data_IF_041015467560
#
_entry.id   IF_041015467560
#
_cell.length_a   1.000
_cell.length_b   1.000
_cell.length_c   1.000
_cell.angle_alpha   90.00
_cell.angle_beta   90.00
_cell.angle_gamma   90.00
#
_symmetry.space_group_name_H-M   'P 1'
#
loop_
_entity.id
_entity.type
_entity.pdbx_description
1 polymer ?
#
# COMPACT_ATOMS: atom_id res chain seq x y z
N UNK A 1 31.19 -25.56 6.30
CA UNK A 1 30.39 -25.77 5.86
C UNK A 1 29.80 -24.22 4.83
N UNK A 2 30.02 -24.11 4.10
CA UNK A 2 29.45 -22.68 3.40
C UNK A 2 27.86 -23.65 2.69
N UNK A 3 26.88 -22.98 3.86
CA UNK A 3 25.54 -23.33 3.56
C UNK A 3 25.18 -22.28 3.24
N UNK A 4 25.83 -22.15 1.82
CA UNK A 4 24.63 -20.76 1.09
C UNK A 4 22.91 -21.40 1.55
N UNK A 5 22.11 -20.33 1.56
CA UNK A 5 21.32 -20.57 2.08
C UNK A 5 20.24 -20.92 0.74
N UNK A 6 19.24 -21.62 0.64
CA UNK A 6 18.27 -21.83 -0.69
C UNK A 6 17.99 -21.02 -1.22
N UNK A 7 18.10 -21.27 -2.75
CA UNK A 7 17.47 -19.56 -3.87
C UNK A 7 16.31 -19.50 -3.33
N UNK A 8 15.92 -17.93 -3.15
CA UNK A 8 14.72 -17.75 -2.87
C UNK A 8 13.83 -17.91 -3.66
N UNK A 9 12.27 -18.14 -3.70
CA UNK A 9 11.25 -17.94 -4.79
C UNK A 9 11.88 -17.03 -5.47
N UNK A 10 11.74 -17.11 -7.03
CA UNK A 10 11.53 -16.25 -8.18
C UNK A 10 11.17 -14.93 -7.34
N UNK A 11 9.93 -14.49 -7.42
CA UNK A 11 9.15 -13.45 -7.05
C UNK A 11 9.79 -12.72 -6.16
N UNK A 12 10.04 -13.39 -4.91
CA UNK A 12 11.08 -12.82 -3.65
C UNK A 12 12.38 -11.81 -4.59
N UNK A 13 13.13 -13.10 -5.08
CA UNK A 13 14.22 -12.15 -5.47
C UNK A 13 14.21 -10.91 -6.71
N UNK A 14 13.09 -11.03 -7.43
CA UNK A 14 12.84 -9.94 -8.58
C UNK A 14 12.30 -9.02 -7.55
N UNK A 15 11.84 -8.95 -6.64
CA UNK A 15 11.27 -7.83 -5.65
C UNK A 15 12.68 -7.39 -5.48
N UNK A 16 13.41 -7.80 -4.50
CA UNK A 16 14.73 -7.33 -4.28
C UNK A 16 15.51 -6.18 -4.76
N UNK A 17 15.49 -7.42 -6.28
CA UNK A 17 16.14 -6.68 -7.08
C UNK A 17 15.92 -5.23 -7.82
N UNK A 18 14.43 -4.90 -7.62
CA UNK A 18 13.50 -3.73 -7.96
C UNK A 18 14.16 -2.45 -7.60
N UNK A 19 15.05 -1.88 -8.31
CA UNK A 19 15.26 -0.52 -8.27
C UNK A 19 14.24 0.84 -7.32
N UNK A 20 13.27 0.92 -8.51
CA UNK A 20 12.33 1.24 -8.52
C UNK A 20 11.02 0.83 -7.55
N UNK A 21 10.35 0.63 -6.87
CA UNK A 21 9.15 0.60 -6.69
C UNK A 21 7.56 2.13 -6.88
N UNK A 22 6.93 2.34 -7.97
CA UNK A 22 6.02 3.53 -7.48
C UNK A 22 4.31 2.58 -7.38
N UNK A 23 3.60 3.69 -7.01
CA UNK A 23 2.04 3.94 -6.71
C UNK A 23 1.44 4.70 -7.16
N UNK A 24 0.96 5.09 -8.08
CA UNK A 24 -0.02 3.75 -8.93
C UNK A 24 0.77 3.03 -9.62
N UNK A 25 0.89 1.71 -9.57
CA UNK A 25 1.79 0.91 -10.71
C UNK A 25 1.81 1.21 -11.69
N UNK A 26 0.16 1.05 -12.22
CA UNK A 26 -0.22 1.73 -13.48
C UNK A 26 -1.13 2.97 -13.48
N UNK A 27 -0.48 3.73 -14.50
CA UNK A 27 -0.89 5.42 -14.31
C UNK A 27 -2.21 4.91 -15.02
N UNK A 28 -2.88 5.57 -14.14
CA UNK A 28 -4.91 6.16 -14.74
C UNK A 28 -4.77 7.40 -15.77
N UNK A 29 -5.69 6.90 -16.72
CA UNK A 29 -6.16 7.86 -17.34
C UNK A 29 -6.31 9.07 -16.61
N UNK A 30 -5.76 10.72 -17.54
CA UNK A 30 -5.81 11.97 -16.32
C UNK A 30 -6.56 12.61 -17.34
N UNK A 31 -7.62 13.03 -16.38
CA UNK A 31 -8.63 14.42 -17.21
C UNK A 31 -8.27 15.19 -16.57
N UNK A 32 -9.23 16.55 -16.97
CA UNK A 32 -8.85 17.81 -16.78
C UNK A 32 -9.62 18.36 -15.17
N UNK A 33 -8.92 18.62 -14.70
CA UNK A 33 -9.58 19.29 -13.07
C UNK A 33 -9.10 17.73 -11.98
N UNK A 34 -8.64 16.88 -12.80
CA UNK A 34 -8.41 16.23 -11.35
C UNK A 34 -6.69 15.79 -11.66
N UNK A 35 -6.21 15.52 -10.44
CA UNK A 35 -4.89 15.66 -9.53
C UNK A 35 -4.36 14.47 -9.55
N UNK A 36 -3.58 13.84 -10.11
CA UNK A 36 -3.11 12.50 -9.70
C UNK A 36 -1.27 12.63 -9.16
N UNK A 37 -1.47 11.66 -8.36
CA UNK A 37 -0.36 11.79 -7.33
C UNK A 37 0.15 9.81 -7.62
N UNK A 38 1.66 10.47 -7.85
CA UNK A 38 2.22 9.27 -8.10
C UNK A 38 3.63 9.44 -6.88
N UNK A 39 4.01 7.94 -6.30
CA UNK A 39 4.59 7.74 -5.43
C UNK A 39 6.02 7.03 -5.79
N UNK A 40 7.18 7.21 -5.56
CA UNK A 40 8.43 6.40 -5.78
C UNK A 40 9.06 6.38 -4.61
N UNK A 41 9.25 4.76 -4.48
CA UNK A 41 10.56 4.50 -3.83
C UNK A 41 11.93 4.18 -4.15
N UNK A 42 12.69 4.69 -4.30
CA UNK A 42 14.39 3.90 -4.62
C UNK A 42 14.98 3.03 -3.67
N UNK A 43 15.51 2.58 -4.54
CA UNK A 43 16.13 0.85 -3.82
C UNK A 43 17.44 1.87 -3.12
N UNK A 44 18.05 1.42 -2.05
CA UNK A 44 19.14 2.24 -1.29
C UNK A 44 20.49 2.12 -2.17
N UNK A 45 20.51 3.31 -2.12
CA UNK A 45 22.29 3.77 -3.05
C UNK A 45 22.08 4.14 -4.55
N UNK A 46 20.67 4.12 -4.82
CA UNK A 46 20.27 4.94 -5.73
C UNK A 46 20.05 6.84 -5.37
N UNK A 47 20.53 7.60 -6.41
CA UNK A 47 20.38 8.70 -6.16
C UNK A 47 19.42 9.20 -7.42
N UNK A 48 18.29 10.17 -6.87
CA UNK A 48 17.21 10.36 -7.48
C UNK A 48 17.68 11.11 -8.82
N UNK A 49 16.67 10.83 -9.88
CA UNK A 49 16.97 11.33 -11.19
C UNK A 49 16.80 12.96 -10.97
N UNK A 50 17.20 14.25 -11.43
CA UNK A 50 16.86 15.66 -11.90
C UNK A 50 15.66 15.47 -12.96
N UNK A 51 15.12 14.95 -13.83
CA UNK A 51 14.39 15.20 -14.23
C UNK A 51 13.29 13.89 -14.06
N UNK A 52 12.26 13.79 -14.30
CA UNK A 52 10.99 12.79 -14.68
C UNK A 52 10.37 13.16 -15.92
N UNK A 53 10.41 12.22 -17.13
CA UNK A 53 9.31 12.19 -18.17
C UNK A 53 8.34 11.77 -18.22
N UNK A 54 7.12 12.16 -18.25
CA UNK A 54 5.38 11.74 -18.19
C UNK A 54 5.56 11.67 -19.54
N UNK A 55 5.22 10.07 -19.91
CA UNK A 55 4.62 10.24 -22.27
C UNK A 55 3.49 9.90 -21.34
N UNK A 56 2.13 10.28 -22.76
CA UNK A 56 0.94 9.78 -22.95
C UNK A 56 0.48 9.92 -24.09
N UNK A 57 -0.95 9.01 -24.12
CA UNK A 57 -0.88 9.30 -25.82
C UNK A 57 -2.65 10.20 -25.51
N UNK A 58 -2.21 11.74 -26.31
CA UNK A 58 -3.44 12.18 -26.54
C UNK A 58 -4.65 12.01 -27.32
N UNK A 59 -5.90 12.56 -27.62
CA UNK A 59 -6.13 12.43 -28.89
C UNK A 59 -5.46 13.10 -30.11
N UNK A 60 -4.86 14.29 -29.78
CA UNK A 60 -4.07 15.02 -30.40
C UNK A 60 -2.72 13.79 -30.91
N UNK A 61 -2.24 12.47 -30.48
CA UNK A 61 -1.49 11.95 -30.71
C UNK A 61 -0.28 12.05 -29.36
N UNK A 62 1.03 11.39 -29.37
CA UNK A 62 1.57 11.19 -28.62
C UNK A 62 2.14 12.33 -27.87
N UNK A 63 2.07 12.73 -26.55
CA UNK A 63 2.57 13.64 -25.95
C UNK A 63 3.84 13.38 -24.76
N UNK A 64 5.20 13.93 -24.81
CA UNK A 64 6.05 14.42 -23.90
C UNK A 64 6.36 15.30 -22.97
N UNK A 65 5.79 15.50 -21.08
CA UNK A 65 6.50 16.46 -20.65
C UNK A 65 7.51 15.63 -19.50
N UNK A 66 8.56 16.67 -19.95
CA UNK A 66 9.67 16.70 -18.96
C UNK A 66 9.59 17.29 -17.60
N UNK A 67 9.39 17.17 -16.42
CA UNK A 67 9.02 17.52 -15.48
C UNK A 67 10.43 17.88 -14.39
N UNK A 68 11.28 18.75 -14.32
CA UNK A 68 12.57 18.77 -13.56
C UNK A 68 12.07 18.62 -11.90
N UNK A 69 12.99 17.91 -11.25
CA UNK A 69 13.23 17.61 -9.88
C UNK A 69 13.65 18.16 -9.18
N UNK A 70 13.55 19.41 -7.88
CA UNK A 70 14.18 19.71 -7.24
C UNK A 70 14.12 19.03 -6.07
N UNK A 71 15.65 18.64 -5.67
CA UNK A 71 15.87 17.99 -4.61
C UNK A 71 15.98 18.83 -3.26
N UNK A 72 14.41 18.37 -2.59
CA UNK A 72 14.47 18.81 -1.37
C UNK A 72 14.83 17.53 -0.39
N UNK A 73 15.23 17.89 0.90
CA UNK A 73 15.77 16.99 1.73
C UNK A 73 14.76 17.62 3.00
N UNK A 74 13.73 16.95 2.35
CA UNK A 74 12.09 17.32 3.72
C UNK A 74 12.79 16.16 5.04
N UNK A 75 12.87 16.36 6.05
CA UNK A 75 13.46 15.91 7.41
C UNK A 75 11.92 15.26 7.77
N UNK A 76 12.00 13.68 8.36
CA UNK A 76 11.07 12.92 8.75
C UNK A 76 10.63 12.28 7.78
N UNK A 77 9.75 11.04 7.91
CA UNK A 77 9.06 9.98 7.36
C UNK A 77 7.88 9.63 6.26
N UNK A 78 7.12 11.10 6.73
CA UNK A 78 5.78 11.29 6.24
C UNK A 78 5.79 11.14 5.09
N UNK A 79 6.46 11.47 3.76
CA UNK A 79 6.13 10.76 2.31
C UNK A 79 6.34 9.55 2.17
N UNK A 80 7.48 8.82 3.33
CA UNK A 80 8.22 7.62 2.84
C UNK A 80 6.90 6.66 3.55
N UNK A 81 6.25 7.29 4.53
CA UNK A 81 4.37 6.70 5.16
C UNK A 81 4.02 6.96 4.04
N UNK A 82 3.62 7.78 3.43
CA UNK A 82 2.16 7.88 2.39
C UNK A 82 2.37 7.11 1.05
N UNK A 83 3.94 6.92 0.87
CA UNK A 83 4.33 6.02 -0.15
C UNK A 83 4.26 5.13 -0.20
N UNK A 84 4.47 4.36 1.20
CA UNK A 84 4.25 2.52 1.48
C UNK A 84 2.64 2.35 1.93
N UNK A 85 1.74 3.31 2.18
CA UNK A 85 0.76 3.10 2.43
C UNK A 85 -0.12 3.71 0.97
N UNK A 86 0.25 3.81 0.00
CA UNK A 86 -0.01 4.05 -1.55
C UNK A 86 0.13 2.33 -2.37
N UNK A 87 1.82 1.81 -1.58
CA UNK A 87 1.83 0.75 -2.23
C UNK A 87 1.41 -0.48 -1.50
N UNK A 88 1.13 -0.65 -0.16
CA UNK A 88 -0.07 -1.54 0.07
C UNK A 88 -1.57 -1.20 -0.34
N UNK A 89 -1.91 -0.45 -0.62
CA UNK A 89 -3.22 0.09 -1.72
C UNK A 89 -3.32 -0.74 -2.61
N UNK A 90 -1.93 -0.15 -3.46
CA UNK A 90 -2.40 -1.20 -4.67
C UNK A 90 -1.99 -2.84 -5.37
N UNK A 91 -1.31 -3.45 -3.75
CA UNK A 91 -1.16 -4.66 -3.16
C UNK A 91 -2.64 -5.26 -2.90
N UNK A 92 -3.26 -4.47 -2.19
CA UNK A 92 -4.55 -5.15 -1.26
C UNK A 92 -5.88 -5.24 -2.67
N UNK A 93 -5.49 -3.73 -3.67
CA UNK A 93 -6.69 -3.98 -5.11
C UNK A 93 -5.94 -4.57 -6.15
N UNK A 94 -5.09 -5.27 -5.83
CA UNK A 94 -4.57 -6.50 -6.98
C UNK A 94 -3.77 -5.71 -8.32
N UNK A 95 -3.53 -4.41 -8.12
CA UNK A 95 -2.71 -3.68 -9.06
C UNK A 95 -1.11 -3.08 -9.10
N UNK A 96 -1.16 -3.73 -8.07
CA UNK A 96 0.94 -3.58 -7.73
C UNK A 96 1.84 -4.03 -8.58
N UNK A 97 2.42 -4.26 -8.86
CA UNK A 97 4.11 -4.49 -9.59
C UNK A 97 4.31 -6.32 -9.40
N UNK A 98 3.66 -6.65 -8.60
CA UNK A 98 3.34 -7.97 -8.68
C UNK A 98 2.34 -8.83 -9.54
N UNK A 99 1.18 -8.10 -9.73
CA UNK A 99 0.15 -8.61 -10.60
C UNK A 99 0.18 -8.04 -11.81
N UNK A 100 0.46 -6.97 -12.26
CA UNK A 100 0.75 -6.30 -13.55
C UNK A 100 2.11 -6.05 -14.22
N UNK A 101 2.83 -6.69 -13.52
CA UNK A 101 4.52 -6.66 -14.52
C UNK A 101 4.80 -7.83 -15.04
N UNK A 102 5.25 -7.55 -16.37
CA UNK A 102 4.85 -8.63 -17.74
C UNK A 102 5.85 -9.63 -17.25
N UNK A 103 6.90 -9.93 -16.42
CA UNK A 103 7.58 -10.52 -15.24
C UNK A 103 6.58 -11.71 -15.21
N UNK A 104 5.20 -11.46 -14.43
CA UNK A 104 4.47 -12.46 -13.43
C UNK A 104 3.10 -12.37 -14.54
N UNK A 105 3.04 -12.16 -15.53
CA UNK A 105 2.31 -12.11 -16.44
C UNK A 105 1.98 -13.72 -16.73
N UNK A 106 0.60 -14.00 -16.52
CA UNK A 106 0.44 -15.34 -16.48
C UNK A 106 1.04 -16.67 -15.68
N UNK A 107 1.22 -16.02 -14.26
CA UNK A 107 1.83 -16.94 -13.35
C UNK A 107 1.03 -16.54 -12.21
N UNK A 108 0.64 -17.30 -11.33
CA UNK A 108 -0.38 -17.47 -9.85
C UNK A 108 0.89 -16.30 -9.16
N UNK A 109 0.32 -15.40 -8.91
CA UNK A 109 1.04 -14.81 -7.75
C UNK A 109 0.05 -15.36 -6.64
N UNK A 110 0.97 -16.26 -5.52
CA UNK A 110 0.35 -16.56 -4.37
C UNK A 110 0.00 -15.83 -3.24
N UNK A 111 -1.55 -15.74 -2.77
CA UNK A 111 -2.01 -14.72 -2.01
C UNK A 111 -0.87 -14.47 -0.93
N UNK A 112 -0.15 -15.51 -0.23
CA UNK A 112 0.80 -15.82 0.74
C UNK A 112 2.08 -14.42 0.50
N UNK A 113 2.49 -14.32 -0.58
CA UNK A 113 3.70 -13.35 -1.15
C UNK A 113 2.39 -12.48 -1.00
N UNK A 114 1.86 -11.57 -1.01
CA UNK A 114 1.10 -10.52 -1.37
C UNK A 114 0.70 -10.17 0.21
N UNK A 115 0.36 -10.83 0.93
CA UNK A 115 0.20 -10.96 2.09
C UNK A 115 1.22 -10.54 2.77
N UNK A 116 2.31 -11.40 2.80
CA UNK A 116 3.90 -11.44 3.14
C UNK A 116 4.47 -9.86 3.15
N UNK A 117 4.50 -9.60 1.75
CA UNK A 117 4.85 -8.15 1.29
C UNK A 117 4.52 -7.15 1.97
N UNK A 118 2.77 -6.87 2.04
CA UNK A 118 1.98 -5.77 2.76
C UNK A 118 1.98 -6.02 4.28
N UNK A 119 2.41 -7.46 5.11
CA UNK A 119 3.04 -7.10 6.56
C UNK A 119 4.55 -6.73 6.89
N UNK A 120 5.67 -7.11 5.82
CA UNK A 120 7.00 -6.04 5.66
C UNK A 120 6.67 -4.48 5.66
N UNK A 121 5.93 -4.38 4.61
CA UNK A 121 5.72 -2.99 4.77
C UNK A 121 5.12 -1.93 5.43
N UNK A 122 3.95 -2.95 6.83
CA UNK A 122 2.99 -2.13 7.16
C UNK A 122 4.03 -2.03 8.67
N UNK A 123 4.42 -2.89 8.89
CA UNK A 123 5.65 -3.32 10.10
C UNK A 123 6.97 -2.23 9.91
N UNK A 124 7.42 -2.03 8.60
CA UNK A 124 8.55 -1.13 8.58
C UNK A 124 8.06 0.31 8.88
N UNK A 125 7.12 0.92 8.09
CA UNK A 125 6.50 1.89 8.12
C UNK A 125 5.56 2.59 9.15
N UNK A 126 4.97 1.86 10.12
CA UNK A 126 4.19 1.92 11.26
C UNK A 126 2.83 2.04 10.59
N UNK A 127 2.38 1.41 9.71
CA UNK A 127 0.67 1.45 9.15
C UNK A 127 -0.06 -0.04 9.34
N UNK A 128 -1.24 0.74 9.79
CA UNK A 128 -2.59 -0.48 9.89
C UNK A 128 -2.81 -0.39 8.23
N UNK A 129 -3.29 -2.01 7.87
CA UNK A 129 -3.66 -2.33 6.75
C UNK A 129 -4.56 -3.36 7.11
N UNK A 130 -4.61 -3.92 5.69
CA UNK A 130 -5.70 -5.36 6.08
C UNK A 130 -5.33 -6.52 7.04
N UNK A 131 -3.72 -6.79 7.01
CA UNK A 131 -3.05 -7.54 8.03
C UNK A 131 -2.29 -7.47 8.66
N UNK A 132 -2.68 -6.55 9.43
CA UNK A 132 -1.74 -5.24 10.50
C UNK A 132 -2.74 -4.20 11.37
N UNK A 133 -2.76 -4.47 12.78
CA UNK A 133 -3.43 -3.89 13.20
C UNK A 133 -2.44 -3.16 14.47
N UNK A 134 -2.93 -1.92 15.04
CA UNK A 134 -2.28 -1.53 16.45
C UNK A 134 -3.23 -2.42 17.61
N UNK A 135 -2.23 -2.83 18.78
CA UNK A 135 -2.59 -3.52 19.50
C UNK A 135 -2.42 -2.24 20.91
N UNK A 136 -3.08 -1.32 21.37
CA UNK A 136 -2.97 -0.89 22.71
C UNK A 136 -3.00 -1.49 23.69
N UNK A 137 -1.61 -2.04 24.66
CA UNK A 137 -1.45 -2.51 25.82
C UNK A 137 -1.49 -1.25 27.49
N UNK A 138 -2.41 -1.46 27.74
CA UNK A 138 -1.86 -0.49 29.46
C UNK A 138 -1.61 -1.85 30.01
N UNK A 139 -0.33 -1.06 30.97
CA UNK A 139 0.31 -1.59 31.69
C UNK A 139 0.02 -1.89 33.19
N UNK A 140 -1.25 -1.36 33.64
CA UNK A 140 -1.81 -1.65 34.78
C UNK A 140 -1.03 -3.03 35.16
N UNK A 141 -0.75 -3.08 36.61
CA UNK A 141 -0.31 -4.36 36.86
C UNK A 141 -2.28 -5.28 37.41
N UNK A 142 -2.62 -5.71 36.37
CA UNK A 142 -3.60 -6.54 36.18
C UNK A 142 -3.56 -7.28 37.45
N UNK A 143 -4.14 -7.35 39.04
CA UNK A 143 -4.90 -8.07 39.86
C UNK A 143 -5.98 -9.04 38.86
N UNK A 144 -5.55 -10.40 38.71
CA UNK A 144 -6.55 -11.65 37.81
C UNK A 144 -7.60 -11.38 38.47
N UNK A 145 -8.57 -10.26 38.25
CA UNK A 145 -10.12 -10.65 37.98
C UNK A 145 -10.12 -11.47 36.79
N UNK A 146 -10.62 -13.21 37.13
CA UNK A 146 -10.81 -14.00 36.47
C UNK A 146 -12.17 -13.41 35.58
N UNK A 147 -12.55 -12.19 35.14
CA UNK A 147 -13.48 -12.14 34.03
C UNK A 147 -12.83 -11.72 32.75
N UNK A 148 -13.31 -12.86 32.03
CA UNK A 148 -12.54 -12.64 30.63
C UNK A 148 -12.38 -11.43 29.83
N UNK A 149 -11.23 -10.97 29.24
CA UNK A 149 -10.75 -9.59 28.72
C UNK A 149 -11.88 -9.61 27.70
N UNK A 150 -13.14 -9.46 27.84
CA UNK A 150 -13.82 -8.97 26.08
C UNK A 150 -13.36 -7.84 25.74
N UNK A 151 -12.57 -8.25 24.26
CA UNK A 151 -12.26 -7.48 23.41
C UNK A 151 -13.36 -7.21 22.97
N UNK A 152 -13.80 -5.81 23.00
CA UNK A 152 -14.60 -5.06 22.32
C UNK A 152 -14.52 -4.52 21.02
N UNK A 153 -15.34 -5.37 20.35
CA UNK A 153 -14.72 -5.19 18.54
C UNK A 153 -15.87 -4.45 18.16
N UNK A 154 -15.73 -2.81 18.15
CA UNK A 154 -16.49 -2.10 17.93
C UNK A 154 -16.32 -2.07 16.80
N UNK A 155 -17.67 -2.90 15.69
CA UNK A 155 -17.73 -2.72 14.32
C UNK A 155 -17.96 -1.23 14.00
N UNK A 156 -16.83 -0.15 12.92
CA UNK A 156 -16.76 0.91 12.79
C UNK A 156 -17.37 0.45 11.48
N UNK A 157 -18.64 1.11 10.83
CA UNK A 157 -19.61 1.22 9.89
C UNK A 157 -18.76 1.77 8.53
N UNK A 158 -18.30 0.89 7.86
CA UNK A 158 -17.41 1.26 6.85
C UNK A 158 -18.59 1.58 5.59
N UNK A 159 -18.60 2.84 4.88
CA UNK A 159 -19.72 3.48 3.96
C UNK A 159 -19.60 1.99 3.03
N UNK A 160 -20.82 1.40 2.69
CA UNK A 160 -20.75 0.41 2.04
C UNK A 160 -21.35 1.48 0.28
N UNK A 161 -20.38 0.90 -0.64
CA UNK A 161 -20.64 1.35 -1.85
C UNK A 161 -21.56 0.89 -2.42
N UNK A 162 -23.05 1.21 -1.67
CA UNK A 162 -23.92 0.74 -2.96
C UNK A 162 -25.06 1.83 -2.76
N UNK A 163 -25.24 2.41 -4.07
CA UNK A 163 -26.40 3.57 -3.79
C UNK A 163 -28.11 3.07 -3.36
N UNK A 164 -28.60 3.97 -3.35
CA UNK A 164 -29.86 3.80 -3.09
C UNK A 164 -30.52 2.75 -2.49
N UNK A 165 -31.17 3.33 -1.85
CA UNK A 165 -33.13 3.13 -1.60
C UNK A 165 -33.51 3.15 -0.12
N UNK A 166 -34.54 3.98 0.19
CA UNK A 166 -34.66 4.26 1.57
C UNK A 166 -35.36 3.40 2.35
N UNK A 167 -36.13 4.21 3.36
CA UNK A 167 -37.05 3.57 4.78
C UNK A 167 -36.33 2.16 5.92
N UNK A 168 -36.13 2.20 6.73
CA UNK A 168 -37.07 3.10 7.80
C UNK A 168 -36.77 3.05 9.78
N UNK A 169 -36.74 4.04 9.89
CA UNK A 169 -35.80 3.96 11.72
C UNK A 169 -36.81 3.18 12.63
N UNK A 170 -36.69 2.27 13.37
CA UNK A 170 -37.15 1.57 14.39
C UNK A 170 -35.97 2.04 15.60
N UNK A 171 -37.02 3.42 16.55
CA UNK A 171 -36.04 3.00 17.80
C UNK A 171 -36.32 2.20 18.78
N UNK A 172 -35.68 1.57 19.07
CA UNK A 172 -36.45 0.32 20.39
C UNK A 172 -35.51 1.22 21.69
N UNK A 173 -36.70 1.49 22.20
CA UNK A 173 -36.25 1.88 23.63
C UNK A 173 -36.06 0.81 24.65
N UNK A 174 -35.54 0.18 25.07
CA UNK A 174 -35.51 -1.18 26.78
C UNK A 174 -35.59 -0.49 27.45
N UNK A 175 -36.36 -0.80 28.81
CA UNK A 175 -36.41 -0.28 30.21
C UNK A 175 -34.83 -0.79 30.57
#
# INVERSE_FOLDING_TARGET
DDVNPPPKPFPDEFVEKLQLRQAPYEIPQIYQGVRLLVYCMLAKGIEPSRSITLSAISQDGPMKLVIPVDSVTLQGSKIHTLAARKLIQDLEDGKSFLHAHPKFEGKNIGISLVKKHIIDLAIKYNIASRYTSFLAIDKREVKLVKDPLILQRRVVPQPSTNSLFGSSTTFNRNQ
#
